data_IF_223138205720
#
_entry.id   IF_223138205720
#
_cell.length_a   1.000
_cell.length_b   1.000
_cell.length_c   1.000
_cell.angle_alpha   90.00
_cell.angle_beta   90.00
_cell.angle_gamma   90.00
#
_symmetry.space_group_name_H-M   'P 1'
#
loop_
_entity.id
_entity.type
_entity.pdbx_description
1 polymer ?
#
# COMPACT_ATOMS: atom_id res chain seq x y z
N UNK A 1 6.39 19.86 -8.98
CA UNK A 1 5.99 18.31 -8.96
C UNK A 1 4.98 18.72 -7.48
N UNK A 2 3.40 17.93 -7.93
CA UNK A 2 2.22 18.17 -7.01
C UNK A 2 2.04 16.79 -6.56
N UNK A 3 2.97 16.93 -5.12
CA UNK A 3 3.40 15.30 -4.79
C UNK A 3 2.15 15.15 -3.74
N UNK A 4 0.80 13.60 -4.30
CA UNK A 4 -0.07 13.39 -3.11
C UNK A 4 0.59 12.09 -2.12
N UNK A 5 0.46 11.89 -1.16
CA UNK A 5 0.90 10.69 -0.45
C UNK A 5 -0.57 10.49 0.41
N UNK A 6 -0.94 9.38 -0.17
CA UNK A 6 -2.17 8.31 0.81
C UNK A 6 -1.42 7.79 1.69
N UNK A 7 -1.95 7.83 2.86
CA UNK A 7 -1.87 7.08 4.00
C UNK A 7 -1.07 7.98 5.06
N UNK A 8 -1.35 9.53 4.84
CA UNK A 8 -0.13 10.73 5.32
C UNK A 8 -0.11 11.13 6.41
N UNK A 9 -0.91 10.18 7.43
CA UNK A 9 -0.83 10.16 9.15
C UNK A 9 -0.83 8.50 8.86
N UNK A 10 0.32 8.18 8.94
CA UNK A 10 1.01 6.91 9.32
C UNK A 10 2.40 6.85 9.38
N UNK A 11 2.80 5.48 9.74
CA UNK A 11 4.20 5.40 10.16
C UNK A 11 4.87 5.77 9.10
N UNK A 12 4.33 4.97 7.60
CA UNK A 12 5.45 5.70 6.28
C UNK A 12 5.38 7.23 6.10
N UNK A 13 3.89 7.26 5.80
CA UNK A 13 3.60 8.60 5.06
C UNK A 13 4.10 9.72 5.84
N UNK A 14 3.81 9.59 7.25
CA UNK A 14 4.53 10.62 8.08
C UNK A 14 5.63 11.34 8.18
N UNK A 15 6.75 10.40 7.56
CA UNK A 15 7.81 10.75 7.35
C UNK A 15 8.41 11.45 6.47
N UNK A 16 7.11 11.20 5.41
CA UNK A 16 7.64 12.16 3.97
C UNK A 16 6.84 13.32 3.67
N UNK A 17 7.30 14.32 3.71
CA UNK A 17 7.48 15.94 3.32
C UNK A 17 6.25 15.67 1.77
N UNK A 18 5.25 16.18 2.03
CA UNK A 18 4.32 16.66 0.97
C UNK A 18 3.96 17.59 1.10
N UNK A 19 3.39 18.46 -0.01
CA UNK A 19 1.97 19.58 -0.22
C UNK A 19 0.56 18.85 0.27
N UNK A 20 0.51 17.42 -0.35
CA UNK A 20 -1.22 16.94 -0.10
C UNK A 20 -0.91 15.79 0.29
N UNK A 21 -1.35 15.74 1.78
CA UNK A 21 -1.34 14.38 2.92
C UNK A 21 -3.03 14.51 3.44
N UNK A 22 -3.90 14.29 2.25
CA UNK A 22 -5.28 14.04 3.13
C UNK A 22 -5.36 13.09 4.07
N UNK A 23 -6.39 13.06 5.05
CA UNK A 23 -7.39 12.40 5.83
C UNK A 23 -8.04 11.52 5.26
N UNK A 24 -8.76 10.04 5.73
CA UNK A 24 -9.73 9.51 5.55
C UNK A 24 -11.00 10.19 4.71
N UNK A 25 -11.12 11.68 6.07
CA UNK A 25 -12.35 12.44 5.51
C UNK A 25 -12.22 13.05 4.33
N UNK A 26 -11.05 13.15 3.93
CA UNK A 26 -11.51 14.21 3.15
C UNK A 26 -10.50 13.51 1.33
N UNK A 27 -10.18 12.58 1.78
CA UNK A 27 -10.11 11.72 0.14
C UNK A 27 -9.99 9.77 0.47
N UNK A 28 -11.27 9.57 0.41
CA UNK A 28 -11.74 8.22 0.57
C UNK A 28 -11.31 7.39 -0.52
N UNK A 29 -10.14 6.45 -0.33
CA UNK A 29 -9.61 5.37 -0.87
C UNK A 29 -10.44 4.73 -1.58
N UNK A 30 -11.55 3.98 -0.74
CA UNK A 30 -12.68 2.77 -1.69
C UNK A 30 -13.50 3.69 -2.24
N UNK A 31 -13.85 5.39 -2.54
CA UNK A 31 -14.91 5.86 -3.56
C UNK A 31 -13.70 6.07 -4.75
N UNK A 32 -13.37 5.62 -5.55
CA UNK A 32 -12.46 5.71 -6.68
C UNK A 32 -13.34 7.27 -7.54
N UNK A 33 -14.64 8.08 -7.35
CA UNK A 33 -14.62 9.29 -8.18
C UNK A 33 -13.95 10.32 -7.28
N UNK A 34 -14.06 9.95 -6.10
CA UNK A 34 -13.49 11.21 -5.13
C UNK A 34 -11.56 11.19 -5.14
N UNK A 35 -11.38 9.62 -5.42
CA UNK A 35 -9.71 10.23 -5.93
C UNK A 35 -9.65 10.72 -7.79
N UNK A 36 -10.04 10.08 -8.44
CA UNK A 36 -10.31 11.10 -9.84
C UNK A 36 -10.07 12.85 -9.60
N UNK A 37 -11.81 12.76 -8.56
CA UNK A 37 -11.92 14.57 -8.41
C UNK A 37 -10.76 15.17 -7.84
N UNK A 38 -10.46 14.27 -6.62
CA UNK A 38 -8.95 14.98 -5.72
C UNK A 38 -7.76 15.13 -6.52
N UNK A 39 -7.39 14.17 -7.39
CA UNK A 39 -5.86 14.50 -8.15
C UNK A 39 -6.21 15.73 -9.43
N UNK A 40 -7.57 15.83 -10.22
CA UNK A 40 -7.72 16.65 -10.84
C UNK A 40 -8.31 18.29 -10.18
N UNK A 41 -8.42 18.56 -9.39
CA UNK A 41 -8.92 19.74 -8.69
C UNK A 41 -7.25 20.16 -8.14
N UNK A 42 -6.43 19.13 -7.70
CA UNK A 42 -5.06 19.75 -7.24
C UNK A 42 -4.16 19.35 -8.10
N UNK A 43 -4.41 18.87 -9.43
CA UNK A 43 -3.38 18.82 -10.18
C UNK A 43 -2.16 18.07 -9.84
N UNK A 44 -2.41 16.72 -9.50
CA UNK A 44 -1.74 16.10 -9.19
C UNK A 44 -0.59 15.34 -9.55
N UNK A 45 0.43 15.34 -9.55
CA UNK A 45 1.54 15.11 -10.57
C UNK A 45 2.39 13.30 -10.44
N UNK A 46 2.77 13.27 -8.89
CA UNK A 46 3.14 12.49 -7.56
C UNK A 46 2.35 11.71 -7.48
N UNK A 47 2.27 10.23 -6.94
CA UNK A 47 2.02 9.74 -5.64
C UNK A 47 2.95 8.95 -5.42
N UNK A 48 3.02 9.13 -3.69
CA UNK A 48 3.30 7.79 -3.12
C UNK A 48 2.36 7.17 -2.06
N UNK A 49 2.04 5.93 -2.29
CA UNK A 49 1.05 5.46 -1.82
C UNK A 49 1.05 4.63 -0.56
N UNK A 50 0.85 5.01 0.35
CA UNK A 50 1.44 4.08 1.49
C UNK A 50 0.27 3.55 2.74
N UNK A 51 -1.13 4.19 2.14
CA UNK A 51 -2.41 3.81 2.50
C UNK A 51 -3.05 2.34 2.67
N UNK A 52 -2.87 2.07 3.66
CA UNK A 52 -3.77 0.16 4.24
C UNK A 52 -4.15 -0.20 5.19
N UNK A 53 -4.91 -0.76 5.02
CA UNK A 53 -5.58 -1.75 5.70
C UNK A 53 -4.65 -2.41 6.64
N UNK A 54 -3.88 -2.31 7.70
CA UNK A 54 -2.60 -3.05 8.39
C UNK A 54 -2.80 -3.55 10.00
N UNK A 55 -2.70 -4.29 10.50
CA UNK A 55 -2.73 -4.59 11.92
C UNK A 55 -1.91 -6.22 11.86
N UNK A 56 -1.52 -6.55 13.41
CA UNK A 56 -0.78 -7.48 13.67
C UNK A 56 -1.23 -8.73 13.00
N UNK A 57 -0.78 -10.01 13.61
CA UNK A 57 -1.04 -11.06 13.17
C UNK A 57 -2.49 -11.73 13.72
N UNK A 58 -3.02 -11.36 14.74
CA UNK A 58 -4.11 -11.82 15.00
C UNK A 58 -4.95 -11.30 14.63
N UNK A 59 -4.74 -9.90 14.17
CA UNK A 59 -5.67 -9.24 13.82
C UNK A 59 -6.24 -9.87 11.86
N UNK A 60 -4.83 -9.66 11.65
CA UNK A 60 -5.45 -10.67 10.07
C UNK A 60 -5.86 -11.88 9.73
N UNK A 61 -5.42 -12.95 11.30
CA UNK A 61 -6.47 -14.12 11.09
C UNK A 61 -8.01 -13.85 11.10
N UNK A 62 -8.23 -12.70 12.18
CA UNK A 62 -9.27 -12.77 12.69
C UNK A 62 -10.24 -12.06 11.55
N UNK A 63 -9.28 -11.11 10.62
CA UNK A 63 -10.38 -10.08 9.80
C UNK A 63 -9.92 -10.48 8.16
N UNK A 64 -9.47 -12.00 7.84
CA UNK A 64 -8.95 -12.32 6.19
C UNK A 64 -10.03 -11.31 5.35
N UNK A 65 -11.21 -11.17 5.41
CA UNK A 65 -11.85 -10.52 4.43
C UNK A 65 -11.88 -8.82 4.03
N UNK A 66 -11.60 -8.55 5.08
CA UNK A 66 -11.84 -7.46 5.49
C UNK A 66 -10.63 -6.94 5.17
N UNK A 67 -9.26 -7.32 5.29
CA UNK A 67 -7.99 -7.28 5.26
C UNK A 67 -7.76 -7.14 3.39
N UNK A 68 -8.15 -8.57 3.02
CA UNK A 68 -8.26 -8.53 1.66
C UNK A 68 -9.04 -7.01 0.55
N UNK A 69 -10.45 -7.80 1.01
CA UNK A 69 -11.05 -6.54 0.44
C UNK A 69 -10.52 -4.97 0.13
N UNK A 70 -10.59 -4.42 1.59
CA UNK A 70 -10.26 -2.79 1.62
C UNK A 70 -9.22 -2.83 0.81
N UNK A 71 -7.62 -3.79 1.13
CA UNK A 71 -6.54 -3.23 0.26
C UNK A 71 -6.76 -3.05 -0.87
N UNK A 72 -6.99 -4.51 -1.53
CA UNK A 72 -7.41 -4.37 -2.89
C UNK A 72 -8.13 -3.38 -3.75
N UNK A 73 -9.28 -3.20 -3.03
CA UNK A 73 -9.79 -1.82 -3.49
C UNK A 73 -8.96 -0.36 -3.71
N UNK A 74 -8.77 -0.15 -2.15
CA UNK A 74 -8.20 1.11 -2.20
C UNK A 74 -7.39 0.87 -3.36
N UNK A 75 -5.93 0.44 -3.30
CA UNK A 75 -4.84 -0.22 -3.80
C UNK A 75 -5.34 0.49 -5.86
N UNK A 76 -6.00 -0.65 -6.06
CA UNK A 76 -6.85 -0.74 -7.21
C UNK A 76 -7.07 0.53 -8.15
N UNK A 77 -7.79 1.28 -7.22
CA UNK A 77 -8.67 2.64 -7.12
C UNK A 77 -7.52 3.58 -7.74
N UNK A 78 -7.00 3.71 -6.77
CA UNK A 78 -5.69 4.64 -6.47
C UNK A 78 -4.72 4.50 -8.13
N UNK A 79 -4.17 3.08 -8.24
CA UNK A 79 -3.36 2.79 -9.77
C UNK A 79 -4.06 3.38 -10.59
N UNK A 80 -5.41 3.24 -10.98
CA UNK A 80 -6.52 3.04 -11.52
C UNK A 80 -6.78 4.88 -11.62
N UNK A 81 -7.07 5.42 -11.13
CA UNK A 81 -7.54 7.07 -10.81
C UNK A 81 -5.88 7.80 -11.51
N UNK A 82 -5.19 7.10 -10.68
CA UNK A 82 -3.54 7.93 -11.61
C UNK A 82 -3.63 7.48 -12.94
N UNK A 83 -3.61 6.31 -13.15
CA UNK A 83 -3.33 5.94 -14.96
C UNK A 83 -4.84 6.99 -15.70
N UNK A 84 -5.83 7.47 -15.19
CA UNK A 84 -6.83 7.87 -15.82
C UNK A 84 -6.50 9.80 -16.01
N UNK A 85 -6.56 9.89 -14.67
CA UNK A 85 -5.68 11.25 -14.87
C UNK A 85 -4.13 12.21 -15.36
N UNK A 86 -3.60 10.65 -15.66
CA UNK A 86 -2.71 10.97 -16.54
C UNK A 86 -0.81 11.40 -14.95
N UNK A 87 -1.12 10.58 -14.49
CA UNK A 87 -0.32 10.93 -13.53
C UNK A 87 1.00 10.45 -13.55
N UNK A 88 2.19 11.40 -13.28
CA UNK A 88 3.67 11.22 -14.18
C UNK A 88 3.80 9.75 -13.57
N UNK A 89 4.20 9.56 -11.94
CA UNK A 89 4.47 8.26 -11.18
C UNK A 89 4.02 8.42 -9.72
N UNK A 90 3.93 6.85 -9.88
CA UNK A 90 3.50 6.24 -8.51
C UNK A 90 4.32 5.45 -8.11
N UNK A 91 4.47 5.76 -6.86
CA UNK A 91 4.98 4.87 -6.02
C UNK A 91 4.33 4.05 -5.05
N UNK A 92 3.85 3.19 -5.11
CA UNK A 92 3.23 2.12 -4.26
C UNK A 92 4.49 1.04 -2.96
N UNK A 93 3.70 1.24 -1.65
CA UNK A 93 4.31 0.04 -0.52
C UNK A 93 3.40 -1.29 -0.74
N UNK A 94 4.08 -1.69 -0.87
CA UNK A 94 4.17 -3.33 -0.25
C UNK A 94 4.37 -3.85 0.80
N UNK A 95 4.84 -5.00 1.37
CA UNK A 95 5.62 -5.11 2.82
C UNK A 95 5.87 -6.70 2.31
N UNK A 96 6.73 -7.19 2.99
CA UNK A 96 7.67 -8.62 3.23
C UNK A 96 6.67 -9.23 2.99
N UNK A 97 5.40 -9.47 3.61
CA UNK A 97 4.61 -10.91 3.61
C UNK A 97 3.81 -10.78 2.23
N UNK A 98 4.64 -9.77 1.33
CA UNK A 98 4.20 -10.83 0.17
C UNK A 98 4.88 -11.54 -0.22
N UNK A 99 6.42 -12.05 0.12
CA UNK A 99 7.11 -13.14 -0.24
C UNK A 99 6.51 -14.46 0.21
N UNK A 100 6.76 -15.67 -0.85
CA UNK A 100 6.65 -17.35 -0.28
C UNK A 100 6.97 -17.20 0.95
N UNK A 101 6.43 -18.49 1.68
CA UNK A 101 6.43 -18.56 3.39
C UNK A 101 7.71 -19.58 3.08
N UNK A 102 8.11 -20.12 1.77
CA UNK A 102 9.07 -20.94 1.71
C UNK A 102 10.42 -20.40 1.08
N UNK A 103 10.40 -19.15 0.68
CA UNK A 103 11.56 -18.40 -0.08
C UNK A 103 12.83 -18.20 0.66
N UNK A 104 13.33 -18.59 -0.31
CA UNK A 104 15.16 -18.92 0.14
C UNK A 104 15.64 -17.17 0.54
N UNK A 105 16.72 -17.21 1.70
CA UNK A 105 17.31 -16.07 1.75
C UNK A 105 18.80 -15.91 1.41
N UNK A 106 18.69 -14.97 1.10
CA UNK A 106 18.58 -13.53 0.62
C UNK A 106 17.31 -13.51 -0.32
N UNK A 107 15.93 -12.43 0.37
CA UNK A 107 14.74 -12.48 -0.23
C UNK A 107 15.41 -11.45 -1.68
N UNK A 108 14.41 -12.20 -2.77
CA UNK A 108 14.48 -11.52 -3.91
C UNK A 108 13.48 -11.32 -4.67
N UNK A 109 13.00 -9.88 -5.21
CA UNK A 109 11.69 -9.08 -6.03
C UNK A 109 11.56 -10.72 -6.67
N UNK A 110 12.40 -11.35 -7.51
CA UNK A 110 11.78 -12.93 -8.66
C UNK A 110 11.29 -13.80 -8.03
N UNK A 111 11.50 -13.57 -6.74
CA UNK A 111 10.61 -14.82 -5.98
C UNK A 111 9.48 -14.82 -5.40
N UNK A 112 8.73 -13.39 -5.38
CA UNK A 112 7.23 -12.79 -5.16
C UNK A 112 5.98 -13.92 -6.07
N UNK A 113 6.11 -14.39 -6.79
CA UNK A 113 5.27 -15.00 -7.19
C UNK A 113 5.36 -16.69 -7.18
N UNK A 114 6.48 -17.04 -6.79
CA UNK A 114 6.66 -18.78 -6.22
C UNK A 114 6.30 -19.10 -5.79
N UNK A 115 5.67 -19.44 -5.13
CA UNK A 115 4.42 -20.00 -3.95
C UNK A 115 3.61 -18.51 -3.14
N UNK A 116 2.91 -19.51 -2.28
CA UNK A 116 1.90 -18.83 -1.61
C UNK A 116 2.52 -18.28 -0.15
N UNK A 117 2.10 -16.67 0.30
CA UNK A 117 2.32 -16.29 1.29
C UNK A 117 2.04 -17.20 2.38
N UNK A 118 2.57 -16.56 3.58
CA UNK A 118 2.16 -17.21 5.76
C UNK A 118 0.80 -17.23 5.56
N UNK A 119 0.35 -18.90 5.40
CA UNK A 119 -1.02 -18.58 6.14
C UNK A 119 -2.12 -17.67 6.63
N UNK A 120 -0.96 -17.04 7.57
CA UNK A 120 -1.99 -16.48 8.97
C UNK A 120 -2.30 -14.70 8.30
N UNK A 121 -1.34 -14.25 6.80
CA UNK A 121 -1.64 -12.93 6.79
C UNK A 121 -2.03 -13.41 4.56
N UNK A 122 -2.37 -14.14 4.07
CA UNK A 122 -2.04 -14.85 2.92
C UNK A 122 -3.24 -13.68 2.32
N UNK A 123 -4.47 -12.98 2.78
CA UNK A 123 -4.83 -12.26 2.54
C UNK A 123 -4.89 -10.53 1.69
N UNK A 124 -3.99 -9.94 3.44
CA UNK A 124 -3.62 -9.47 3.39
C UNK A 124 -2.25 -9.17 2.24
N UNK A 125 -1.30 -10.16 2.11
CA UNK A 125 -0.14 -10.31 1.16
C UNK A 125 -0.59 -10.39 -0.16
N UNK A 126 -1.90 -11.15 -0.44
CA UNK A 126 -2.50 -10.93 -2.22
C UNK A 126 -2.90 -9.70 -2.67
N UNK A 127 -3.24 -8.79 -1.60
CA UNK A 127 -3.88 -7.77 -2.19
C UNK A 127 -2.57 -6.93 -1.99
N UNK A 128 -1.43 -7.27 -1.46
CA UNK A 128 -0.31 -5.72 -1.72
C UNK A 128 -0.04 -6.91 -3.15
N UNK A 129 0.67 -7.92 -3.42
CA UNK A 129 1.19 -8.23 -4.65
C UNK A 129 0.49 -7.94 -5.82
N UNK A 130 -0.89 -7.45 -5.54
CA UNK A 130 -1.45 -6.81 -6.70
C UNK A 130 -1.35 -5.89 -7.15
N UNK A 131 -0.17 -5.36 -6.53
CA UNK A 131 -0.30 -3.40 -6.60
C UNK A 131 1.37 -3.88 -7.45
N UNK A 132 1.80 -5.05 -7.37
CA UNK A 132 2.78 -5.36 -8.68
C UNK A 132 2.51 -5.87 -9.91
N UNK A 133 1.34 -6.30 -10.16
CA UNK A 133 0.57 -7.10 -10.87
C UNK A 133 0.09 -6.07 -11.76
N UNK A 134 -0.47 -4.84 -11.34
CA UNK A 134 -1.53 -3.86 -11.95
C UNK A 134 -0.83 -2.76 -12.31
N UNK A 135 0.86 -2.29 -11.59
CA UNK A 135 1.19 -1.59 -11.70
C UNK A 135 2.52 -1.69 -12.61
N UNK A 136 2.56 -3.69 -13.31
CA UNK A 136 3.39 -3.98 -13.96
C UNK A 136 2.44 -3.95 -15.44
N UNK A 137 1.13 -4.31 -15.53
CA UNK A 137 0.41 -4.79 -16.03
C UNK A 137 0.11 -2.93 -17.01
N UNK A 138 -0.01 -1.96 -15.67
CA UNK A 138 0.15 -0.32 -16.74
C UNK A 138 0.87 -0.08 -16.79
N UNK A 139 2.36 -0.24 -16.99
CA UNK A 139 3.63 -0.19 -17.46
C UNK A 139 3.23 -0.53 -19.11
N UNK A 140 3.20 -1.64 -19.22
CA UNK A 140 3.30 -2.63 -20.07
C UNK A 140 2.37 -1.97 -20.90
N UNK A 141 0.69 -1.66 -20.49
CA UNK A 141 -0.35 -1.77 -21.78
C UNK A 141 0.05 0.25 -22.03
N UNK A 142 0.16 1.04 -21.11
CA UNK A 142 -0.37 2.12 -21.09
C UNK A 142 1.11 3.27 -20.83
N UNK A 143 2.20 2.58 -20.80
CA UNK A 143 3.49 3.28 -20.62
C UNK A 143 3.42 4.05 -18.86
N UNK A 144 2.80 3.83 -18.29
CA UNK A 144 2.57 4.31 -16.76
C UNK A 144 3.61 4.33 -16.04
N UNK A 145 4.72 4.89 -15.65
CA UNK A 145 5.28 5.24 -14.35
C UNK A 145 5.25 5.25 -13.18
N UNK A 146 4.72 3.67 -13.04
CA UNK A 146 4.22 2.64 -11.54
C UNK A 146 5.41 1.87 -11.02
N UNK A 147 5.88 1.98 -9.82
CA UNK A 147 6.64 1.51 -9.07
C UNK A 147 5.91 0.96 -8.16
N UNK A 148 6.47 -0.45 -7.68
CA UNK A 148 6.16 -0.62 -6.61
C UNK A 148 7.61 -0.76 -5.44
N UNK A 149 7.35 -0.74 -4.29
CA UNK A 149 8.71 -0.76 -2.75
C UNK A 149 8.09 -1.92 -1.98
N UNK A 150 9.12 -2.86 -1.55
CA UNK A 150 9.28 -3.85 -0.74
C UNK A 150 9.94 -3.46 0.71
N UNK A 151 8.95 -2.16 1.43
CA UNK A 151 10.29 -2.32 2.73
C UNK A 151 10.12 -3.23 3.45
N UNK A 152 11.40 -3.91 4.36
CA UNK A 152 11.30 -4.78 5.44
C UNK A 152 11.06 -4.29 6.79
N UNK A 153 10.33 -5.06 7.70
CA UNK A 153 9.92 -4.45 9.50
C UNK A 153 10.18 -2.86 9.21
N UNK A 154 9.00 -2.10 9.30
CA UNK A 154 9.70 -0.64 9.75
C UNK A 154 8.62 -0.79 11.23
N UNK A 155 9.64 -0.05 12.10
CA UNK A 155 9.08 0.92 13.17
C UNK A 155 9.31 2.12 13.23
N UNK A 156 8.46 3.47 14.23
CA UNK A 156 9.22 4.35 14.85
C UNK A 156 7.89 5.51 15.34
N UNK A 157 8.49 6.17 15.51
CA UNK A 157 7.30 7.62 15.96
C UNK A 157 6.20 7.51 14.85
N UNK A 158 4.49 7.58 15.39
CA UNK A 158 3.74 7.46 14.51
C UNK A 158 2.79 5.73 14.26
N UNK A 159 3.86 4.96 14.70
CA UNK A 159 3.52 3.64 14.57
C UNK A 159 2.17 3.15 15.78
N UNK A 160 1.32 2.45 15.37
CA UNK A 160 0.42 1.56 16.23
C UNK A 160 0.85 1.01 17.70
N UNK A 161 1.04 1.49 18.89
CA UNK A 161 1.59 0.83 20.16
C UNK A 161 0.59 0.22 21.21
N UNK A 162 -0.85 -0.13 20.39
CA UNK A 162 -2.30 -0.55 20.99
C UNK A 162 -1.18 -2.71 21.03
N UNK A 163 -1.39 -2.76 22.52
CA UNK A 163 -0.45 -4.22 22.46
C UNK A 163 -1.29 -4.96 21.97
N UNK A 164 -2.72 -5.13 21.61
CA UNK A 164 -3.42 -6.30 21.10
C UNK A 164 -3.38 -6.15 19.39
N UNK A 165 -3.18 -4.56 18.78
CA UNK A 165 -3.50 -4.89 17.35
C UNK A 165 -1.80 -4.04 16.60
N UNK A 166 -1.09 -4.18 17.52
CA UNK A 166 0.32 -3.64 16.83
C UNK A 166 1.36 -4.50 16.78
N UNK A 167 2.14 -4.26 16.19
CA UNK A 167 3.03 -5.37 15.25
C UNK A 167 4.59 -5.42 16.87
N UNK A 168 5.15 -6.54 16.79
CA UNK A 168 6.10 -7.05 18.09
C UNK A 168 6.93 -5.72 18.63
N UNK A 169 7.67 -5.19 17.56
CA UNK A 169 8.45 -3.70 18.29
C UNK A 169 7.42 -2.76 18.86
N UNK A 170 6.74 -1.76 18.26
CA UNK A 170 5.78 -1.27 19.07
C UNK A 170 5.20 -1.92 20.48
N UNK A 171 4.70 -2.75 20.26
CA UNK A 171 4.02 -3.44 21.53
C UNK A 171 4.77 -3.55 23.00
N UNK A 172 6.40 -3.40 22.34
CA UNK A 172 7.36 -4.23 23.44
C UNK A 172 7.64 -2.90 24.13
N UNK A 173 7.59 -1.49 23.13
CA UNK A 173 8.04 -0.22 23.67
C UNK A 173 6.40 0.85 24.95
#
# INVERSE_FOLDING_TARGET
MKLLVTGGNGLVGSAITAEFKPDRNELDLMDFDSIVDYIEQNEITHIIHCAAKVGGIKANMEHLGEFFYENIIMNSNVLEAARQCGVEKVVSFMSTCVFPDDATHPLSVFQIHNGEPHSSNYAYAYAKRMLEVQSRAYREQYGCNFVTVIPCNIYGPNDNFDLDSSHVIPALI
#
